data_IF_613876871447
#
_entry.id   IF_613876871447
#
_cell.length_a   1.000
_cell.length_b   1.000
_cell.length_c   1.000
_cell.angle_alpha   90.00
_cell.angle_beta   90.00
_cell.angle_gamma   90.00
#
_symmetry.space_group_name_H-M   'P 1'
#
loop_
_entity.id
_entity.type
_entity.pdbx_description
1 polymer ?
#
# COMPACT_ATOMS: atom_id res chain seq x y z
N UNK A 1 -14.07 9.41 5.53
CA UNK A 1 -14.44 7.62 4.76
C UNK A 1 -13.16 6.70 5.14
N UNK A 2 -11.87 7.19 5.67
CA UNK A 2 -10.51 6.41 6.43
C UNK A 2 -11.61 5.96 7.80
N UNK A 3 -11.48 6.77 8.25
CA UNK A 3 -11.85 6.43 9.91
C UNK A 3 -12.80 5.11 9.70
N UNK A 4 -14.08 5.32 9.01
CA UNK A 4 -15.09 4.24 8.64
C UNK A 4 -14.61 2.85 8.64
N UNK A 5 -13.64 2.89 7.40
CA UNK A 5 -13.37 1.39 6.95
C UNK A 5 -12.22 1.12 7.36
N UNK A 6 -11.53 2.22 8.65
CA UNK A 6 -10.44 1.78 10.11
C UNK A 6 -11.08 1.20 11.03
N UNK A 7 -12.16 1.48 11.50
CA UNK A 7 -13.14 0.95 12.51
C UNK A 7 -13.90 -0.60 12.31
N UNK A 8 -14.12 -0.38 11.09
CA UNK A 8 -14.89 -1.64 10.72
C UNK A 8 -13.78 -2.65 10.18
N UNK A 9 -12.58 -2.63 9.86
CA UNK A 9 -11.11 -3.31 9.35
C UNK A 9 -10.75 -4.28 10.66
N UNK A 10 -10.34 -3.10 11.87
CA UNK A 10 -9.98 -3.56 12.88
C UNK A 10 -10.62 -4.36 14.01
N UNK A 11 -12.20 -3.67 14.46
CA UNK A 11 -13.21 -4.81 14.87
C UNK A 11 -13.25 -6.19 14.31
N UNK A 12 -13.21 -6.52 13.41
CA UNK A 12 -12.77 -8.35 13.33
C UNK A 12 -12.01 -8.93 12.54
N UNK A 13 -10.97 -8.02 12.53
CA UNK A 13 -9.44 -8.63 11.90
C UNK A 13 -8.88 -9.77 13.22
N UNK A 14 -7.70 -10.16 12.22
CA UNK A 14 -6.23 -10.96 13.73
C UNK A 14 -6.20 -9.69 14.24
N UNK A 15 -5.40 -10.14 15.45
CA UNK A 15 -4.44 -8.67 15.93
C UNK A 15 -3.48 -8.53 15.01
N UNK A 16 -2.96 -9.60 14.15
CA UNK A 16 -1.85 -8.82 13.23
C UNK A 16 -2.27 -8.09 12.01
N UNK A 17 -3.49 -8.52 11.54
CA UNK A 17 -3.83 -7.87 10.73
C UNK A 17 -4.38 -6.23 11.04
N UNK A 18 -4.73 -5.81 12.14
CA UNK A 18 -5.29 -5.18 12.88
C UNK A 18 -4.39 -3.88 13.14
N UNK A 19 -2.71 -4.28 13.34
CA UNK A 19 -1.89 -3.57 13.77
C UNK A 19 -0.99 -3.30 12.19
N UNK A 20 -1.50 -3.90 11.24
CA UNK A 20 -0.85 -3.49 10.16
C UNK A 20 -2.02 -2.77 9.10
N UNK A 21 -3.25 -2.83 9.44
CA UNK A 21 -4.68 -1.94 9.67
C UNK A 21 -4.22 -0.45 10.04
N UNK A 22 -3.50 -0.27 11.53
CA UNK A 22 -3.29 0.56 11.96
C UNK A 22 -2.30 0.92 11.85
N UNK A 23 -0.90 1.07 11.29
CA UNK A 23 0.32 1.76 10.82
C UNK A 23 -0.01 1.96 9.72
N UNK A 24 -1.01 1.57 8.69
CA UNK A 24 -1.49 2.19 7.82
C UNK A 24 -2.54 3.20 7.44
N UNK A 25 -2.97 3.30 8.67
CA UNK A 25 -3.93 4.56 9.02
C UNK A 25 -3.55 5.54 9.38
N UNK A 26 -2.34 5.13 10.25
CA UNK A 26 -1.31 6.33 10.39
C UNK A 26 -0.79 7.52 9.87
N UNK A 27 -0.49 7.10 8.50
CA UNK A 27 -0.13 7.19 7.38
C UNK A 27 -0.74 8.24 6.68
N UNK A 28 -1.85 7.92 6.58
CA UNK A 28 -3.52 8.60 5.66
C UNK A 28 -4.47 9.28 6.94
N UNK A 29 -4.11 9.38 8.45
CA UNK A 29 -5.29 9.93 9.06
C UNK A 29 -4.85 11.99 8.80
N UNK A 30 -6.26 12.51 8.61
CA UNK A 30 -6.09 13.38 8.67
C UNK A 30 -5.38 14.29 9.55
N UNK A 31 -4.73 15.44 9.46
CA UNK A 31 -3.88 16.88 9.64
C UNK A 31 -2.32 16.58 10.38
N UNK A 32 -2.37 15.91 9.29
CA UNK A 32 -0.90 15.28 9.84
C UNK A 32 -0.11 16.47 8.29
N UNK A 33 1.18 16.72 9.26
CA UNK A 33 2.29 17.87 8.17
C UNK A 33 2.88 16.81 7.59
N UNK A 34 3.55 17.25 5.96
CA UNK A 34 4.34 16.35 5.76
C UNK A 34 5.54 15.66 6.25
N UNK A 35 6.21 16.24 7.35
CA UNK A 35 6.85 15.72 8.19
C UNK A 35 6.50 14.61 8.97
N UNK A 36 5.62 14.78 9.47
CA UNK A 36 4.96 13.66 10.10
C UNK A 36 4.67 11.93 9.90
N UNK A 37 4.21 12.60 8.03
CA UNK A 37 4.25 11.27 7.08
C UNK A 37 5.30 10.64 6.93
N UNK A 38 6.22 11.38 6.25
CA UNK A 38 8.08 11.07 6.31
C UNK A 38 8.12 10.22 7.37
N UNK A 39 8.54 10.48 8.59
CA UNK A 39 8.58 10.16 9.92
C UNK A 39 8.00 9.25 9.99
N UNK A 40 6.69 8.51 9.84
CA UNK A 40 5.81 7.29 10.28
C UNK A 40 6.38 6.40 9.19
N UNK A 41 6.51 6.79 7.40
CA UNK A 41 7.37 5.62 6.47
C UNK A 41 8.87 5.17 7.01
N UNK A 42 9.42 6.08 7.31
CA UNK A 42 10.58 6.25 7.96
C UNK A 42 10.72 5.07 9.17
N UNK A 43 9.89 5.02 10.23
CA UNK A 43 9.82 4.34 11.30
C UNK A 43 9.28 3.08 10.85
N UNK A 44 8.29 2.85 10.06
CA UNK A 44 7.42 1.40 9.09
C UNK A 44 8.73 0.68 8.83
N UNK A 45 9.05 1.40 8.02
CA UNK A 45 10.71 0.84 6.97
C UNK A 45 11.28 0.23 7.91
N UNK A 46 11.78 1.17 8.96
CA UNK A 46 12.63 0.89 9.87
C UNK A 46 12.95 -0.33 10.47
N UNK A 47 11.65 -0.79 11.05
CA UNK A 47 11.07 -1.82 11.74
C UNK A 47 11.09 -2.90 10.72
N UNK A 48 11.15 -2.82 9.87
CA UNK A 48 11.12 -4.04 8.77
C UNK A 48 9.46 -4.66 8.41
N UNK A 49 8.09 -3.95 9.31
CA UNK A 49 6.85 -4.41 9.51
C UNK A 49 6.20 -3.72 7.90
N UNK A 50 6.59 -2.95 7.57
CA UNK A 50 5.88 -2.36 6.23
C UNK A 50 5.63 -3.32 5.04
N UNK A 51 6.54 -4.04 4.62
CA UNK A 51 6.77 -5.30 3.68
C UNK A 51 6.05 -6.45 4.18
N UNK A 52 5.66 -6.56 5.35
CA UNK A 52 4.80 -7.84 6.04
C UNK A 52 3.64 -6.82 6.50
N UNK A 53 3.32 -5.56 6.55
CA UNK A 53 1.63 -5.14 6.86
C UNK A 53 0.96 -4.52 5.91
N UNK A 54 2.01 -4.64 4.58
CA UNK A 54 1.12 -4.32 2.77
C UNK A 54 1.58 -5.58 2.15
N UNK A 55 1.58 -6.99 2.69
CA UNK A 55 1.81 -8.32 1.83
C UNK A 55 0.22 -8.01 0.72
N UNK A 56 0.71 -9.23 0.38
CA UNK A 56 -0.48 -9.20 -0.84
C UNK A 56 -1.79 -9.70 -0.04
N UNK A 57 -1.63 -10.31 0.91
CA UNK A 57 -2.78 -11.25 1.28
C UNK A 57 -3.62 -9.78 1.93
N UNK A 58 -2.96 -8.29 2.76
CA UNK A 58 -3.71 -7.83 2.83
C UNK A 58 -3.31 -6.25 1.81
N UNK A 59 -2.92 -6.19 0.50
CA UNK A 59 -2.97 -5.41 -0.08
C UNK A 59 -2.60 -5.66 -1.61
N UNK A 60 -3.84 -5.84 -2.08
CA UNK A 60 -4.17 -5.97 -3.63
C UNK A 60 -3.66 -5.36 -4.50
N UNK A 61 -3.50 -4.16 -4.47
CA UNK A 61 -3.23 -2.83 -5.18
C UNK A 61 -2.50 -2.69 -6.44
N UNK A 62 -0.94 -3.37 -5.97
CA UNK A 62 -0.12 -3.16 -7.17
C UNK A 62 -0.57 -4.68 -7.99
N UNK A 63 -0.94 -6.02 -7.75
CA UNK A 63 -1.49 -7.06 -8.22
C UNK A 63 -2.24 -6.53 -9.39
N UNK A 64 -3.59 -5.78 -8.99
CA UNK A 64 -4.76 -5.30 -9.67
C UNK A 64 -4.24 -4.22 -10.43
N UNK A 65 -3.28 -3.36 -10.86
CA UNK A 65 -2.79 -2.24 -11.19
C UNK A 65 -1.78 -3.35 -12.12
N UNK A 66 -1.25 -4.21 -11.99
CA UNK A 66 -0.17 -5.07 -13.37
C UNK A 66 -0.97 -5.69 -14.13
N UNK A 67 -2.12 -6.19 -13.71
CA UNK A 67 -3.17 -6.93 -14.26
C UNK A 67 -3.62 -6.16 -15.36
N UNK A 68 -4.41 -5.17 -14.68
CA UNK A 68 -5.16 -4.04 -15.58
C UNK A 68 -4.62 -3.20 -16.36
N UNK A 69 -3.11 -3.14 -16.44
CA UNK A 69 -2.58 -2.45 -17.60
C UNK A 69 -1.92 -3.76 -18.25
N UNK A 70 -1.55 -4.86 -18.30
CA UNK A 70 -1.52 -6.05 -19.10
C UNK A 70 -2.31 -6.37 -19.87
N UNK A 71 -4.11 -6.21 -19.75
CA UNK A 71 -5.02 -6.30 -20.15
C UNK A 71 -5.29 -5.46 -20.85
N UNK A 72 -4.72 -3.98 -20.43
CA UNK A 72 -5.14 -3.12 -21.79
C UNK A 72 -4.35 -2.95 -22.87
N UNK A 73 -3.23 -3.40 -22.68
CA UNK A 73 -1.84 -3.51 -23.53
C UNK A 73 -2.06 -4.52 -23.88
N UNK A 74 -2.80 -4.89 -25.00
CA UNK A 74 -2.63 -6.59 -25.58
C UNK A 74 -1.34 -6.53 -26.31
N UNK A 75 -0.87 -5.39 -26.84
CA UNK A 75 0.03 -5.42 -28.11
C UNK A 75 0.82 -4.48 -27.85
N UNK A 76 2.49 -4.16 -28.41
CA UNK A 76 2.87 -2.97 -28.08
C UNK A 76 3.19 -3.03 -26.70
N UNK A 77 3.56 -3.34 -26.10
CA UNK A 77 3.48 -3.16 -24.48
C UNK A 77 4.98 -3.39 -24.37
N UNK A 78 6.27 -3.88 -25.17
CA UNK A 78 7.37 -3.42 -24.72
C UNK A 78 7.71 -1.85 -25.30
N UNK A 79 6.83 -0.99 -25.83
CA UNK A 79 7.03 0.13 -26.23
C UNK A 79 6.36 1.23 -25.30
N UNK A 80 5.62 0.71 -23.97
CA UNK A 80 4.98 1.14 -23.15
C UNK A 80 5.84 1.56 -22.07
N UNK A 81 5.58 3.07 -22.10
CA UNK A 81 6.56 3.45 -20.48
C UNK A 81 5.77 3.63 -19.19
N UNK A 82 6.00 3.33 -18.41
CA UNK A 82 4.99 3.23 -16.50
C UNK A 82 5.82 4.32 -15.76
N UNK A 83 4.92 4.83 -15.27
CA UNK A 83 5.61 5.80 -14.09
C UNK A 83 4.60 5.16 -12.76
N UNK A 84 5.25 4.49 -11.51
CA UNK A 84 4.32 3.96 -10.64
C UNK A 84 4.86 5.51 -9.22
N UNK A 85 4.41 6.00 -9.21
CA UNK A 85 4.47 6.96 -8.04
C UNK A 85 3.77 6.51 -6.71
N UNK A 86 4.76 6.50 -5.93
CA UNK A 86 4.63 6.13 -4.48
C UNK A 86 4.78 4.37 -5.23
N UNK A 87 5.58 3.87 -5.74
CA UNK A 87 5.96 2.67 -5.88
C UNK A 87 5.97 1.67 -4.48
N UNK A 88 6.09 2.02 -3.26
CA UNK A 88 6.88 1.83 -2.34
C UNK A 88 8.26 1.32 -2.66
N UNK A 89 8.22 0.03 -2.08
CA UNK A 89 9.24 -1.60 -2.44
C UNK A 89 9.28 -2.02 -4.08
N UNK A 90 8.43 -1.12 -4.40
CA UNK A 90 8.64 -1.50 -6.17
C UNK A 90 7.79 -2.91 -6.81
N UNK A 91 7.40 -2.93 -6.01
CA UNK A 91 6.68 -4.71 -6.11
C UNK A 91 5.82 -5.12 -7.65
N UNK A 92 5.17 -3.48 -7.82
CA UNK A 92 4.29 -3.30 -9.17
C UNK A 92 5.10 -3.53 -10.28
N UNK A 93 6.53 -3.51 -10.35
CA UNK A 93 7.23 -4.10 -11.25
C UNK A 93 7.44 -5.28 -11.35
N UNK A 94 7.44 -6.23 -10.45
CA UNK A 94 7.82 -7.49 -10.75
C UNK A 94 7.09 -8.43 -10.37
N UNK A 95 5.32 -8.08 -10.54
CA UNK A 95 4.16 -8.64 -10.74
C UNK A 95 3.50 -9.21 -11.99
#
# INVERSE_FOLDING_TARGET
MADNAYQKNVSTASRDDAEAYHSNFLVQKRGLTPQEITDYYSQWGASGKYDRDLATSRYMGPTHAARAIGDYFVSNKENVRILDVAAGTGKVGQE
#
